data_IF_664914760365
#
_entry.id   IF_664914760365
#
_cell.length_a   1.000
_cell.length_b   1.000
_cell.length_c   1.000
_cell.angle_alpha   90.00
_cell.angle_beta   90.00
_cell.angle_gamma   90.00
#
_symmetry.space_group_name_H-M   'P 1'
#
loop_
_entity.id
_entity.type
_entity.pdbx_description
1 polymer ?
#
# COMPACT_ATOMS: atom_id res chain seq x y z
N UNK A 1 -2.95 -13.39 7.67
CA UNK A 1 -2.21 -14.01 7.09
C UNK A 1 -3.20 -14.31 5.26
N UNK A 2 -4.44 -14.06 5.01
CA UNK A 2 -5.52 -13.98 4.35
C UNK A 2 -5.00 -12.75 3.01
N UNK A 3 -4.76 -11.56 3.61
CA UNK A 3 -4.22 -10.35 3.22
C UNK A 3 -3.09 -10.86 2.44
N UNK A 4 -1.86 -11.10 3.39
CA UNK A 4 -0.78 -11.31 2.90
C UNK A 4 -0.29 -11.98 1.27
N UNK A 5 -1.47 -13.03 1.33
CA UNK A 5 -1.06 -14.02 0.03
C UNK A 5 -1.68 -13.19 -0.89
N UNK A 6 -2.77 -12.11 -0.93
CA UNK A 6 -3.55 -11.50 -1.85
C UNK A 6 -2.41 -10.33 -2.64
N UNK A 7 -1.58 -10.13 -1.39
CA UNK A 7 -1.03 -8.88 -1.75
C UNK A 7 0.58 -9.52 -2.46
N UNK A 8 0.73 -10.90 -1.91
CA UNK A 8 1.87 -11.12 -2.43
C UNK A 8 1.21 -11.56 -4.28
N UNK A 9 0.31 -12.18 -4.54
CA UNK A 9 -0.36 -12.23 -5.50
C UNK A 9 -0.26 -11.40 -6.85
N UNK A 10 -0.24 -10.11 -6.13
CA UNK A 10 -0.72 -9.08 -6.94
C UNK A 10 0.69 -8.32 -7.36
N UNK A 11 1.46 -8.34 -6.53
CA UNK A 11 2.80 -7.86 -6.46
C UNK A 11 4.10 -8.51 -7.94
N UNK A 12 3.49 -9.71 -7.23
CA UNK A 12 3.62 -11.06 -7.95
C UNK A 12 3.55 -10.71 -9.87
N UNK A 13 2.23 -10.80 -9.74
CA UNK A 13 1.93 -10.33 -11.59
C UNK A 13 1.92 -9.38 -12.24
N UNK A 14 2.19 -8.46 -10.92
CA UNK A 14 2.90 -7.28 -11.41
C UNK A 14 3.99 -6.79 -11.82
N UNK A 15 5.49 -7.53 -11.50
CA UNK A 15 6.63 -8.14 -11.56
C UNK A 15 6.41 -8.61 -12.33
N UNK A 16 5.89 -9.59 -13.33
CA UNK A 16 5.95 -10.64 -14.43
C UNK A 16 5.15 -9.93 -15.76
N UNK A 17 4.70 -8.55 -15.28
CA UNK A 17 4.13 -7.69 -16.42
C UNK A 17 5.18 -6.65 -16.70
N UNK A 18 5.99 -6.37 -15.86
CA UNK A 18 7.19 -4.89 -16.30
C UNK A 18 8.22 -5.52 -16.71
N UNK A 19 8.20 -7.18 -16.90
CA UNK A 19 9.23 -7.81 -17.64
C UNK A 19 8.83 -8.24 -19.27
N UNK A 20 7.36 -7.83 -19.30
CA UNK A 20 6.71 -8.24 -20.87
C UNK A 20 6.64 -6.92 -21.42
N UNK A 21 6.85 -5.77 -20.76
CA UNK A 21 6.43 -4.22 -21.32
C UNK A 21 7.82 -4.20 -22.51
N UNK A 22 7.69 -4.68 -23.79
CA UNK A 22 8.12 -3.69 -24.60
C UNK A 22 7.73 -2.76 -24.63
N UNK A 23 8.71 -1.33 -24.41
CA UNK A 23 8.64 0.23 -25.16
C UNK A 23 7.69 0.26 -25.78
N UNK A 24 6.22 0.54 -25.35
CA UNK A 24 4.95 1.27 -25.53
C UNK A 24 4.73 1.70 -25.00
N UNK A 25 4.81 3.26 -26.23
CA UNK A 25 4.35 4.81 -26.00
C UNK A 25 4.69 4.99 -24.11
N UNK A 26 5.91 5.83 -23.76
CA UNK A 26 6.04 6.76 -23.03
C UNK A 26 4.91 7.49 -22.76
N UNK A 27 3.99 7.76 -21.95
CA UNK A 27 2.75 8.41 -21.98
C UNK A 27 3.18 9.86 -22.59
N UNK A 28 2.85 10.86 -23.87
CA UNK A 28 3.48 11.76 -24.21
C UNK A 28 2.82 13.00 -23.55
N UNK A 29 3.36 13.50 -22.85
CA UNK A 29 3.06 14.99 -21.87
C UNK A 29 3.58 15.90 -22.78
N UNK A 30 2.89 16.73 -22.89
CA UNK A 30 3.23 18.28 -23.40
C UNK A 30 4.23 18.77 -22.51
N UNK A 31 4.18 18.86 -21.85
CA UNK A 31 5.41 19.24 -20.61
C UNK A 31 6.33 18.01 -20.24
N UNK A 32 6.96 17.33 -21.04
CA UNK A 32 7.43 15.78 -20.86
C UNK A 32 8.85 16.64 -20.58
N UNK A 33 9.37 17.55 -21.47
CA UNK A 33 11.29 18.09 -20.99
C UNK A 33 10.95 18.76 -20.19
N UNK A 34 10.21 19.30 -18.93
CA UNK A 34 9.99 19.82 -17.61
C UNK A 34 10.24 18.42 -16.46
N UNK A 35 9.99 17.42 -17.54
CA UNK A 35 10.00 15.79 -15.96
C UNK A 35 11.55 15.56 -15.81
N UNK A 36 12.10 15.59 -14.80
CA UNK A 36 12.95 14.93 -14.20
C UNK A 36 12.94 13.13 -13.97
N UNK A 37 12.21 12.89 -13.07
CA UNK A 37 11.98 11.79 -13.25
C UNK A 37 11.40 10.68 -14.27
N UNK A 38 11.95 10.76 -15.02
CA UNK A 38 10.72 10.10 -16.67
C UNK A 38 11.21 8.95 -16.32
N UNK A 39 11.87 8.08 -16.30
CA UNK A 39 11.47 6.67 -16.26
C UNK A 39 10.70 5.91 -15.60
N UNK A 40 10.40 7.10 -13.93
CA UNK A 40 9.09 6.70 -13.19
C UNK A 40 7.74 7.15 -13.36
N UNK A 41 7.48 8.61 -14.10
CA UNK A 41 6.43 8.85 -14.83
C UNK A 41 6.08 7.70 -15.85
N UNK A 42 7.03 7.45 -16.62
CA UNK A 42 6.65 7.34 -18.17
C UNK A 42 5.88 5.44 -17.22
N UNK A 43 6.64 4.94 -16.67
CA UNK A 43 6.06 3.22 -15.66
C UNK A 43 5.22 3.65 -15.30
N UNK A 44 5.12 4.75 -14.18
CA UNK A 44 3.67 4.98 -13.95
C UNK A 44 2.33 5.44 -14.21
N UNK A 45 2.71 5.57 -15.52
CA UNK A 45 1.49 6.34 -16.37
C UNK A 45 1.36 5.68 -17.06
N UNK A 46 2.39 4.10 -18.37
CA UNK A 46 2.08 2.76 -18.57
C UNK A 46 1.11 1.81 -17.72
N UNK A 47 1.25 1.42 -15.85
CA UNK A 47 0.43 0.83 -15.74
C UNK A 47 -0.62 1.63 -15.26
N UNK A 48 -1.06 3.09 -15.68
CA UNK A 48 -2.19 3.20 -14.58
C UNK A 48 -2.33 3.92 -13.74
N UNK A 49 -0.95 3.96 -13.10
CA UNK A 49 -1.19 4.30 -11.84
C UNK A 49 -1.42 5.85 -11.53
N UNK A 50 -0.37 6.75 -12.61
CA UNK A 50 -0.61 8.20 -12.76
C UNK A 50 -1.09 8.60 -14.46
N UNK A 51 -2.16 9.73 -14.26
CA UNK A 51 -2.68 10.26 -15.33
C UNK A 51 -1.95 11.53 -15.23
N UNK A 52 -2.06 12.30 -16.73
CA UNK A 52 -1.89 13.48 -16.59
C UNK A 52 -2.93 14.35 -16.45
N UNK A 53 -3.36 15.99 -16.46
CA UNK A 53 -3.92 16.30 -16.70
C UNK A 53 -4.70 16.61 -18.05
N UNK A 54 -5.90 17.13 -17.92
CA UNK A 54 -7.18 17.03 -18.63
C UNK A 54 -6.49 18.00 -20.14
N UNK A 55 -5.28 18.68 -20.20
CA UNK A 55 -5.05 19.65 -21.21
C UNK A 55 -3.99 19.21 -21.77
N UNK A 56 -3.20 17.49 -21.06
CA UNK A 56 -2.33 16.59 -21.91
C UNK A 56 -0.79 16.89 -21.38
N UNK A 57 -0.87 17.68 -19.76
CA UNK A 57 0.35 18.06 -19.10
C UNK A 57 0.25 16.58 -18.18
N UNK A 58 1.52 16.77 -17.90
CA UNK A 58 1.93 16.22 -16.21
C UNK A 58 1.81 17.14 -15.33
N UNK A 59 2.52 18.11 -15.16
CA UNK A 59 2.57 19.18 -14.39
C UNK A 59 3.76 18.40 -12.95
N UNK A 60 4.52 18.23 -13.67
CA UNK A 60 6.05 17.72 -13.16
C UNK A 60 6.20 18.69 -11.14
N UNK A 61 5.97 20.18 -11.14
CA UNK A 61 6.58 20.63 -10.16
C UNK A 61 4.99 21.04 -9.33
N UNK A 62 3.43 20.58 -9.86
CA UNK A 62 2.74 20.58 -9.01
C UNK A 62 2.59 19.79 -7.99
N UNK A 63 1.77 20.36 -6.76
CA UNK A 63 1.91 19.78 -5.30
C UNK A 63 1.00 18.38 -5.56
N UNK A 64 0.72 17.45 -4.75
CA UNK A 64 0.01 16.37 -4.72
C UNK A 64 -0.68 16.45 -3.80
N UNK A 65 -2.30 16.31 -3.68
CA UNK A 65 -3.73 16.40 -3.10
C UNK A 65 -3.83 15.19 -2.78
N UNK A 66 -4.09 15.47 -1.30
CA UNK A 66 -4.67 13.90 0.00
C UNK A 66 -5.63 13.06 -1.49
N UNK A 67 -6.22 13.50 -1.82
CA UNK A 67 -7.29 12.81 -2.72
C UNK A 67 -6.66 12.09 -3.97
N UNK A 68 -5.63 12.47 -4.75
CA UNK A 68 -4.87 12.22 -5.29
C UNK A 68 -4.06 11.01 -4.99
N UNK A 69 -3.37 11.51 -4.03
CA UNK A 69 -2.56 10.25 -3.46
C UNK A 69 -3.67 9.10 -3.05
N UNK A 70 -4.67 9.52 -2.46
CA UNK A 70 -5.24 7.91 -2.57
C UNK A 70 -5.63 7.22 -3.86
N UNK A 71 -6.05 8.43 -4.78
CA UNK A 71 -6.03 6.90 -6.08
C UNK A 71 -5.24 6.69 -6.11
N UNK A 72 -4.01 7.40 -6.52
CA UNK A 72 -2.49 6.44 -6.68
C UNK A 72 -2.44 5.15 -6.09
N UNK A 73 -2.68 5.34 -4.97
CA UNK A 73 -2.48 3.77 -3.58
C UNK A 73 -3.38 2.96 -4.33
N UNK A 74 -4.63 3.41 -4.67
CA UNK A 74 -6.25 2.49 -4.99
C UNK A 74 -5.46 2.03 -6.23
N UNK A 75 -4.81 2.48 -7.34
CA UNK A 75 -4.46 2.25 -8.58
C UNK A 75 -3.08 1.48 -8.31
N UNK A 76 -2.24 1.77 -7.85
CA UNK A 76 -1.24 0.58 -7.05
C UNK A 76 -1.36 -0.72 -6.69
N UNK A 77 -2.26 -0.68 -5.50
CA UNK A 77 -3.37 -1.85 -4.87
C UNK A 77 -4.10 -2.72 -5.96
N UNK A 78 -5.15 -2.12 -6.69
CA UNK A 78 -5.98 -2.55 -7.76
C UNK A 78 -5.86 -2.51 -8.79
N UNK A 79 -4.51 -1.95 -9.57
CA UNK A 79 -4.74 -1.86 -11.22
C UNK A 79 -6.33 -1.34 -11.81
N UNK A 80 -6.48 -1.59 -12.58
CA UNK A 80 -7.71 -1.48 -13.85
C UNK A 80 -8.98 -1.91 -12.47
N UNK A 81 -8.85 -2.31 -11.98
CA UNK A 81 -9.58 -3.05 -11.07
C UNK A 81 -10.32 -1.60 -9.78
N UNK A 82 -9.35 -0.52 -9.66
CA UNK A 82 -9.69 0.63 -9.09
C UNK A 82 -10.92 1.37 -9.38
N UNK A 83 -11.39 1.22 -10.65
CA UNK A 83 -12.56 1.73 -11.20
C UNK A 83 -13.55 1.56 -11.06
N UNK A 84 -13.99 0.02 -10.86
CA UNK A 84 -14.74 -0.79 -9.94
C UNK A 84 -15.14 -0.83 -8.95
N UNK A 85 -14.45 0.01 -8.07
CA UNK A 85 -15.04 0.69 -6.54
C UNK A 85 -15.82 1.50 -6.61
N UNK A 86 -17.32 1.17 -5.85
CA UNK A 86 -18.13 2.07 -5.44
C UNK A 86 -18.47 2.50 -4.12
N UNK A 87 -19.03 3.57 -3.73
CA UNK A 87 -19.40 4.04 -2.37
C UNK A 87 -20.80 4.03 -1.97
N UNK A 88 -21.53 3.71 -1.22
CA UNK A 88 -23.11 4.32 -1.05
C UNK A 88 -23.01 5.31 0.01
N UNK A 89 -21.85 5.36 0.42
CA UNK A 89 -21.88 6.57 2.05
C UNK A 89 -20.55 6.98 1.92
N UNK A 90 -20.55 8.04 2.30
CA UNK A 90 -18.65 8.84 2.63
C UNK A 90 -19.00 8.44 4.26
N UNK A 91 -17.45 8.31 4.58
CA UNK A 91 -17.07 8.62 6.33
C UNK A 91 -16.99 10.14 6.37
N UNK A 92 -16.57 10.87 5.34
CA UNK A 92 -16.43 11.91 5.81
C UNK A 92 -16.85 13.07 5.37
N UNK A 93 -17.29 14.19 5.72
CA UNK A 93 -18.47 15.69 5.68
C UNK A 93 -18.18 16.06 4.32
N UNK A 94 -16.72 16.31 3.98
CA UNK A 94 -16.56 17.21 3.01
C UNK A 94 -15.87 16.43 1.57
N UNK A 95 -16.38 14.57 1.80
CA UNK A 95 -16.56 14.33 0.83
C UNK A 95 -17.67 13.80 0.01
N UNK A 96 -18.40 14.28 -0.20
CA UNK A 96 -19.25 13.70 -1.29
C UNK A 96 -19.33 12.73 -2.00
N UNK A 97 -20.15 11.92 -2.12
CA UNK A 97 -20.39 9.99 -2.72
C UNK A 97 -20.27 10.56 -4.48
N UNK A 98 -20.39 11.34 -5.00
CA UNK A 98 -20.54 11.56 -6.21
C UNK A 98 -19.14 12.09 -6.68
N UNK A 99 -17.99 12.40 -5.62
CA UNK A 99 -17.25 12.95 -5.53
C UNK A 99 -16.24 11.89 -6.62
N UNK A 100 -15.11 12.56 -7.64
CA UNK A 100 -14.51 11.12 -8.37
C UNK A 100 -13.86 10.48 -7.36
N UNK A 101 -13.00 11.26 -6.07
CA UNK A 101 -12.21 10.13 -5.59
C UNK A 101 -12.60 10.11 -4.39
N UNK A 102 -14.11 9.80 -4.02
CA UNK A 102 -14.49 9.41 -3.35
C UNK A 102 -14.69 7.96 -2.68
N UNK A 103 -14.80 6.87 -3.77
CA UNK A 103 -13.95 5.86 -3.76
C UNK A 103 -12.71 5.03 -3.20
N UNK A 104 -12.12 5.87 -3.94
CA UNK A 104 -10.51 5.57 -3.60
C UNK A 104 -9.86 6.34 -2.14
N UNK A 105 -10.74 7.11 -1.39
CA UNK A 105 -10.59 8.16 -0.17
C UNK A 105 -10.77 6.85 0.78
N UNK A 106 -12.38 6.16 0.48
CA UNK A 106 -12.99 5.17 1.55
C UNK A 106 -12.41 3.83 1.47
N UNK A 107 -11.58 3.66 0.59
CA UNK A 107 -10.52 2.49 0.02
C UNK A 107 -9.80 2.32 0.94
N UNK A 108 -8.93 3.49 0.36
CA UNK A 108 -7.40 3.86 1.63
C UNK A 108 -8.14 3.82 3.23
N UNK A 109 -8.94 4.26 3.55
CA UNK A 109 -9.25 4.34 4.91
C UNK A 109 -9.97 2.92 5.28
N UNK A 110 -10.68 2.33 4.43
CA UNK A 110 -10.89 0.63 4.69
C UNK A 110 -9.70 -0.03 5.71
N UNK A 111 -8.91 -0.04 4.60
CA UNK A 111 -7.36 -0.53 5.02
C UNK A 111 -6.15 0.25 6.25
N UNK A 112 -6.33 1.37 6.54
CA UNK A 112 -5.77 2.01 7.51
C UNK A 112 -4.62 2.74 6.63
N UNK A 113 -4.43 2.83 5.59
CA UNK A 113 -3.52 3.80 4.58
C UNK A 113 -3.41 5.17 4.44
N UNK A 114 -4.24 5.60 4.62
CA UNK A 114 -4.54 7.34 4.78
C UNK A 114 -6.01 7.52 5.67
N UNK A 115 -6.09 8.31 6.99
CA UNK A 115 -6.54 8.71 8.10
C UNK A 115 -7.36 10.11 7.37
N UNK A 116 -8.25 10.19 8.35
CA UNK A 116 -9.31 11.71 8.40
C UNK A 116 -8.41 12.82 9.15
N UNK A 117 -8.90 14.16 9.26
CA UNK A 117 -7.81 15.06 9.83
C UNK A 117 -8.45 14.81 11.52
N UNK A 118 -9.23 14.00 11.84
CA UNK A 118 -10.02 13.93 13.42
C UNK A 118 -10.87 14.65 13.50
N UNK A 119 -11.30 15.23 12.38
CA UNK A 119 -13.10 16.36 12.98
C UNK A 119 -13.73 16.21 12.18
N UNK A 120 -13.64 14.85 11.45
CA UNK A 120 -14.89 14.53 10.85
C UNK A 120 -14.63 14.86 9.50
N UNK A 121 -13.66 15.64 9.08
CA UNK A 121 -12.82 15.73 7.66
C UNK A 121 -11.89 14.99 7.01
N UNK A 122 -11.66 14.87 5.95
CA UNK A 122 -10.67 14.31 4.62
C UNK A 122 -9.65 15.62 4.05
N UNK A 123 -10.35 16.18 3.90
CA UNK A 123 -9.42 17.67 3.55
C UNK A 123 -9.19 17.20 1.64
N UNK A 124 -9.88 16.78 1.06
CA UNK A 124 -9.08 16.06 -0.12
C UNK A 124 -8.42 17.16 -0.70
N UNK A 125 -9.21 18.43 -0.96
CA UNK A 125 -7.82 19.45 -1.70
C UNK A 125 -6.51 19.49 -1.03
N UNK A 126 -6.26 19.39 0.36
CA UNK A 126 -5.13 19.43 1.03
C UNK A 126 -4.13 19.01 0.58
N UNK A 127 -2.71 19.53 0.48
CA UNK A 127 -1.52 19.33 0.14
C UNK A 127 -0.83 18.15 1.11
N UNK A 128 -0.11 17.19 0.60
CA UNK A 128 0.92 15.91 1.51
C UNK A 128 2.60 16.76 1.56
N UNK A 129 2.95 16.72 2.66
CA UNK A 129 4.32 16.57 2.91
C UNK A 129 5.18 15.58 2.35
N UNK A 130 6.23 15.23 1.88
CA UNK A 130 7.21 14.38 1.67
C UNK A 130 6.80 13.32 2.57
N UNK A 131 7.19 13.42 4.00
CA UNK A 131 7.13 12.43 5.15
C UNK A 131 5.29 12.48 5.46
N UNK A 132 4.51 12.70 4.77
CA UNK A 132 3.31 12.09 4.79
C UNK A 132 2.73 11.46 3.59
N UNK A 133 3.25 11.47 2.42
CA UNK A 133 3.00 10.50 1.16
C UNK A 133 3.68 9.06 1.42
N UNK A 134 5.14 9.81 2.15
CA UNK A 134 6.00 8.46 1.94
C UNK A 134 5.20 7.41 3.53
N UNK A 135 4.63 7.71 4.58
CA UNK A 135 3.65 7.06 5.51
C UNK A 135 3.04 6.95 4.65
N UNK A 136 1.92 6.80 3.98
CA UNK A 136 0.98 6.40 2.97
C UNK A 136 1.32 5.26 2.34
N UNK A 137 2.59 5.27 1.49
CA UNK A 137 3.13 4.37 0.47
C UNK A 137 3.94 3.35 1.69
N UNK A 138 4.51 3.41 2.74
CA UNK A 138 5.15 2.68 3.82
C UNK A 138 3.85 1.66 3.94
N UNK A 139 2.86 2.21 4.38
CA UNK A 139 1.37 1.48 5.14
C UNK A 139 0.74 0.37 3.86
N UNK A 140 0.83 1.23 2.60
CA UNK A 140 0.26 0.57 1.47
C UNK A 140 0.99 -0.43 1.14
N UNK A 141 2.88 -0.37 1.08
CA UNK A 141 2.94 -1.78 0.79
C UNK A 141 3.60 -2.66 2.05
N UNK A 142 2.53 -2.33 3.39
CA UNK A 142 2.53 -3.35 4.37
C UNK A 142 2.97 -2.96 5.90
N UNK A 143 3.65 -1.79 5.81
CA UNK A 143 3.93 -1.71 7.27
C UNK A 143 3.33 -1.21 8.14
N UNK A 144 3.32 -1.48 9.55
CA UNK A 144 2.41 -1.17 10.22
C UNK A 144 2.70 0.23 11.09
N UNK A 145 2.00 0.66 10.89
CA UNK A 145 2.06 2.10 11.17
C UNK A 145 2.05 2.73 12.87
N UNK A 146 1.73 1.32 13.80
CA UNK A 146 2.01 1.61 15.00
C UNK A 146 2.95 0.49 15.76
N UNK A 147 3.51 -0.25 15.16
CA UNK A 147 5.36 -1.41 15.49
C UNK A 147 6.07 -0.51 14.81
N UNK A 148 6.10 0.13 13.94
CA UNK A 148 7.24 0.96 13.21
C UNK A 148 6.92 2.66 13.82
N UNK A 149 6.00 2.35 14.75
CA UNK A 149 6.33 4.02 15.13
C UNK A 149 6.10 5.45 14.04
N UNK A 150 5.22 5.06 13.32
CA UNK A 150 4.71 5.75 12.23
C UNK A 150 3.46 6.77 12.55
N UNK A 151 3.40 6.81 13.89
CA UNK A 151 2.48 7.58 14.96
C UNK A 151 2.93 8.62 16.07
N UNK A 152 2.12 8.97 16.38
CA UNK A 152 2.70 10.35 17.27
C UNK A 152 3.46 11.23 17.30
N UNK A 153 4.12 11.52 18.39
CA UNK A 153 5.09 13.18 17.92
C UNK A 153 6.24 12.61 17.59
N UNK A 154 6.81 11.58 17.14
CA UNK A 154 7.87 11.34 16.59
C UNK A 154 7.76 10.57 14.72
N UNK A 155 6.33 10.97 14.72
CA UNK A 155 5.94 10.29 13.45
C UNK A 155 6.58 10.43 12.29
N UNK A 156 7.00 11.78 12.40
CA UNK A 156 7.21 12.13 10.65
C UNK A 156 9.21 11.73 10.30
N UNK A 157 9.67 11.92 11.87
CA UNK A 157 10.88 11.42 12.05
C UNK A 157 11.24 9.81 11.70
N UNK A 158 10.35 9.04 11.93
CA UNK A 158 10.52 8.02 12.15
C UNK A 158 10.22 6.92 10.43
N UNK A 159 8.98 7.87 9.90
CA UNK A 159 8.63 8.14 8.25
C UNK A 159 9.60 8.19 7.58
N UNK A 160 10.64 9.28 7.77
CA UNK A 160 12.02 9.65 6.70
C UNK A 160 12.46 8.75 6.93
N UNK A 161 12.97 8.08 8.39
CA UNK A 161 14.26 7.33 8.37
C UNK A 161 14.03 6.02 7.77
N UNK A 162 12.79 5.42 7.84
CA UNK A 162 12.27 4.07 7.49
C UNK A 162 12.01 4.39 5.88
N UNK A 163 11.39 5.19 5.23
CA UNK A 163 11.48 5.30 3.87
C UNK A 163 12.78 5.55 3.27
N UNK A 164 13.78 6.22 4.02
CA UNK A 164 15.27 5.98 3.77
C UNK A 164 15.86 4.76 3.57
N UNK A 165 15.50 3.46 4.48
CA UNK A 165 15.95 2.42 5.04
C UNK A 165 15.87 1.56 3.72
N UNK A 166 14.19 1.79 3.61
CA UNK A 166 13.80 1.09 2.44
C UNK A 166 13.85 1.57 0.80
N UNK A 167 14.59 2.36 0.48
CA UNK A 167 14.59 3.63 -0.57
C UNK A 167 13.48 3.59 -1.50
N UNK A 168 12.63 4.19 -0.55
CA UNK A 168 11.56 5.44 -1.36
C UNK A 168 12.02 6.54 -1.89
N UNK A 169 13.14 7.43 -1.10
CA UNK A 169 13.69 8.04 -1.55
C UNK A 169 14.61 7.95 -2.69
N UNK A 170 14.86 7.14 -3.27
CA UNK A 170 15.92 6.56 -3.76
C UNK A 170 15.87 7.56 -5.37
N UNK A 171 16.99 8.34 -5.58
CA UNK A 171 16.91 9.24 -7.21
C UNK A 171 15.74 10.41 -7.00
N UNK A 172 15.55 10.72 -5.46
CA UNK A 172 15.15 11.99 -5.71
C UNK A 172 15.94 12.97 -4.28
N UNK A 173 16.38 13.48 -5.49
CA UNK A 173 17.49 15.26 -4.97
C UNK A 173 16.91 16.08 -4.28
N UNK A 174 17.62 16.22 -3.44
CA UNK A 174 16.97 17.81 -1.95
C UNK A 174 15.44 17.33 -1.67
N UNK A 175 15.48 16.27 -1.47
CA UNK A 175 13.81 15.89 -1.20
C UNK A 175 13.58 16.72 0.52
N UNK A 176 12.64 17.22 0.10
CA UNK A 176 12.31 17.80 1.61
C UNK A 176 10.67 17.52 2.11
N UNK A 177 11.11 16.65 3.30
CA UNK A 177 9.81 15.71 4.15
C UNK A 177 9.24 16.56 4.72
N UNK A 178 9.69 17.85 4.72
CA UNK A 178 8.56 18.59 5.54
C UNK A 178 7.75 19.78 4.31
N UNK A 179 7.80 19.80 3.26
CA UNK A 179 7.43 20.41 2.10
C UNK A 179 6.39 19.85 1.68
N UNK A 180 5.19 20.39 0.44
CA UNK A 180 4.38 19.71 -0.17
C UNK A 180 4.98 18.78 -1.07
N UNK A 181 5.12 18.04 -1.24
CA UNK A 181 5.78 16.70 -2.21
C UNK A 181 5.12 17.57 -3.59
N UNK A 182 5.66 17.13 -5.02
CA UNK A 182 5.67 17.53 -6.11
C UNK A 182 5.19 16.20 -6.68
N UNK A 183 4.29 16.38 -7.79
CA UNK A 183 4.03 15.13 -8.82
C UNK A 183 4.79 14.28 -9.18
N UNK A 184 6.35 14.39 -9.67
CA UNK A 184 6.80 13.87 -10.13
C UNK A 184 8.04 13.30 -8.76
N UNK A 185 8.20 14.08 -7.77
CA UNK A 185 8.61 13.48 -6.14
C UNK A 185 7.59 12.27 -5.66
N UNK A 186 6.50 12.42 -6.07
CA UNK A 186 5.31 11.68 -5.60
C UNK A 186 5.29 10.42 -6.60
N UNK A 187 5.86 10.39 -7.95
CA UNK A 187 5.41 9.13 -9.17
C UNK A 187 6.98 8.35 -8.45
N UNK A 188 7.76 9.33 -8.55
CA UNK A 188 9.50 8.68 -8.22
C UNK A 188 9.64 7.53 -6.80
N UNK A 189 9.17 8.13 -6.09
CA UNK A 189 8.25 7.88 -4.75
C UNK A 189 7.87 6.41 -4.72
N UNK A 190 6.40 6.70 -5.35
CA UNK A 190 5.45 5.72 -5.69
C UNK A 190 5.97 4.18 -6.20
N UNK A 191 7.15 4.79 -7.59
CA UNK A 191 7.97 3.44 -8.58
C UNK A 191 8.59 2.65 -7.57
N UNK A 192 9.54 3.98 -6.56
CA UNK A 192 10.49 2.91 -5.70
C UNK A 192 9.79 1.83 -4.83
N UNK A 193 8.48 2.31 -4.62
CA UNK A 193 7.71 1.58 -3.24
C UNK A 193 7.36 0.30 -3.99
N UNK A 194 6.73 0.07 -5.33
CA UNK A 194 6.55 -1.21 -5.91
C UNK A 194 8.17 -1.86 -6.12
N UNK A 195 9.61 -1.38 -5.80
CA UNK A 195 10.12 -2.47 -5.96
C UNK A 195 10.56 -2.65 -4.37
N UNK A 196 10.63 -2.04 -3.47
CA UNK A 196 10.45 -2.17 -1.93
C UNK A 196 9.64 -2.91 -1.62
N UNK A 197 8.39 -3.25 -2.36
CA UNK A 197 7.21 -4.20 -2.05
C UNK A 197 8.01 -5.68 -2.41
N UNK A 198 8.26 -5.47 -4.00
CA UNK A 198 8.84 -6.80 -4.47
C UNK A 198 10.13 -7.33 -4.10
N UNK A 199 10.54 -6.60 -3.38
CA UNK A 199 11.96 -7.43 -2.52
C UNK A 199 11.75 -7.64 -1.12
N UNK A 200 11.26 -7.48 -0.35
CA UNK A 200 10.39 -7.71 0.81
C UNK A 200 9.54 -9.28 0.45
N UNK A 201 9.06 -9.45 -0.77
CA UNK A 201 8.44 -10.61 -1.31
C UNK A 201 9.28 -11.83 -1.59
N UNK A 202 10.35 -11.51 -2.40
CA UNK A 202 11.31 -12.32 -2.26
C UNK A 202 12.40 -12.65 -1.64
N UNK A 203 12.66 -11.81 -0.81
CA UNK A 203 13.69 -11.94 0.53
C UNK A 203 12.67 -13.02 1.46
N UNK A 204 11.17 -12.67 1.35
CA UNK A 204 10.30 -13.90 2.83
C UNK A 204 10.18 -15.56 1.68
N UNK A 205 10.44 -15.30 0.24
CA UNK A 205 10.56 -16.76 -0.36
C UNK A 205 11.49 -17.29 -0.12
N UNK A 206 12.53 -16.62 -0.40
CA UNK A 206 14.24 -16.99 -0.13
C UNK A 206 14.33 -17.89 1.41
N UNK A 207 13.89 -16.94 2.33
CA UNK A 207 13.97 -17.64 3.81
C UNK A 207 13.03 -18.78 3.75
N UNK A 208 11.80 -18.86 3.15
CA UNK A 208 10.94 -19.79 3.15
C UNK A 208 11.63 -21.27 2.77
N UNK A 209 12.47 -20.71 1.59
CA UNK A 209 13.28 -22.16 0.54
C UNK A 209 13.99 -23.00 1.57
N UNK A 210 14.77 -21.69 2.53
CA UNK A 210 15.76 -22.27 3.44
C UNK A 210 15.78 -22.77 4.47
N UNK A 211 14.82 -22.95 5.30
CA UNK A 211 14.04 -23.43 6.25
C UNK A 211 14.40 -24.82 5.64
N UNK A 212 14.76 -25.76 6.65
CA UNK A 212 14.44 -26.84 7.11
C UNK A 212 13.45 -27.41 7.26
N UNK A 213 12.77 -28.33 5.97
CA UNK A 213 11.39 -29.20 6.39
C UNK A 213 11.80 -30.08 7.64
N UNK A 214 10.78 -29.49 8.84
CA UNK A 214 11.01 -30.14 9.76
C UNK A 214 9.94 -31.46 9.58
N UNK A 215 10.75 -32.12 9.76
CA UNK A 215 10.05 -33.39 9.56
C UNK A 215 8.64 -33.77 10.76
N UNK A 216 7.29 -33.66 10.81
CA UNK A 216 7.08 -34.21 11.39
C UNK A 216 7.11 -35.10 12.14
N UNK A 217 7.70 -35.20 13.83
CA UNK A 217 8.22 -36.08 14.15
C UNK A 217 6.78 -37.34 14.55
N UNK A 218 6.90 -38.52 14.16
CA UNK A 218 5.23 -39.23 13.61
C UNK A 218 6.59 -39.92 14.91
N UNK A 219 5.99 -39.52 16.51
CA UNK A 219 6.44 -40.20 17.96
C UNK A 219 5.42 -39.40 18.74
N UNK A 220 4.35 -40.12 18.52
CA UNK A 220 3.22 -40.19 19.36
C UNK A 220 2.45 -42.35 18.91
N UNK A 221 3.54 -42.63 20.08
CA UNK A 221 3.52 -44.03 20.08
C UNK A 221 1.94 -44.16 20.98
N UNK A 222 1.55 -45.11 20.48
CA UNK A 222 0.39 -46.03 21.24
C UNK A 222 1.13 -46.77 22.14
N UNK A 223 0.37 -46.54 23.29
CA UNK A 223 0.53 -47.12 24.41
C UNK A 223 -0.86 -47.40 25.64
N UNK A 224 -1.34 -48.33 25.84
CA UNK A 224 -2.03 -48.36 26.69
C UNK A 224 -3.32 -48.02 26.87
N UNK A 225 -4.65 -48.90 26.13
CA UNK A 225 -5.37 -48.93 26.98
C UNK A 225 -5.81 -50.28 27.91
N UNK A 226 -6.18 -49.65 28.96
CA UNK A 226 -6.46 -50.47 30.15
C UNK A 226 -7.48 -49.95 30.86
N UNK A 227 -8.28 -50.82 30.41
CA UNK A 227 -9.76 -51.08 30.92
C UNK A 227 -9.90 -50.86 32.62
N UNK A 228 -10.93 -50.21 33.07
CA UNK A 228 -11.64 -50.40 34.26
C UNK A 228 -12.76 -49.52 34.28
N UNK A 229 -14.03 -50.27 34.47
CA UNK A 229 -15.02 -49.79 35.32
C UNK A 229 -15.54 -48.11 35.40
N UNK A 230 -16.77 -48.39 34.68
CA UNK A 230 -17.91 -47.85 35.29
C UNK A 230 -18.19 -47.39 36.83
N UNK A 231 -18.33 -46.84 37.43
CA UNK A 231 -20.12 -47.27 38.20
C UNK A 231 -20.67 -46.18 38.31
N UNK A 232 -21.99 -46.38 37.56
CA UNK A 232 -23.20 -45.72 38.36
C UNK A 232 -23.76 -44.30 38.50
N UNK A 233 -24.70 -43.44 37.95
CA UNK A 233 -25.58 -43.03 38.05
C UNK A 233 -26.15 -42.69 39.39
N UNK A 234 -26.38 -41.66 39.72
CA UNK A 234 -27.84 -41.74 40.16
C UNK A 234 -28.81 -40.41 39.88
N UNK A 235 -30.06 -40.73 39.45
CA UNK A 235 -31.24 -39.87 38.88
C UNK A 235 -31.31 -38.93 40.08
N UNK A 236 -31.96 -37.63 40.01
CA UNK A 236 -33.04 -37.21 41.24
C UNK A 236 -33.02 -35.44 40.46
N UNK A 237 -34.39 -35.22 39.45
CA UNK A 237 -35.30 -34.60 40.20
C UNK A 237 -35.39 -32.99 40.32
N UNK A 238 -35.77 -32.27 39.11
CA UNK A 238 -37.75 -31.27 39.52
C UNK A 238 -37.35 -30.60 40.43
N UNK A 239 -36.55 -29.15 40.21
CA UNK A 239 -37.93 -28.37 40.54
C UNK A 239 -37.55 -26.73 39.90
#
# INVERSE_FOLDING_TARGET
MRNLKKILALVLALVMFLSLVTIANAADFSDSDDISYEEAVDVMSTIGVINGMDDGSFDPHGTLTREQAAKLVTYMLLGDNAERLGIERSTFKDVAVTRWSAPAIEYCVSLGIIDGAGDGNFYPAGQLTGAAFAKVLLTAIGYDSQKEGLVGSAWSVNVSALAAEVGLDNGIEDLSWSAPITREEAAQMAFRAIWAASSRVMGALQLRSSMPLSRPTSAARADTFTDQAEPTRPSFWLS
#
